data_IF_439449835221
#
_entry.id   IF_439449835221
#
_cell.length_a   1.000
_cell.length_b   1.000
_cell.length_c   1.000
_cell.angle_alpha   90.00
_cell.angle_beta   90.00
_cell.angle_gamma   90.00
#
_symmetry.space_group_name_H-M   'P 1'
#
loop_
_entity.id
_entity.type
_entity.pdbx_description
1 polymer ?
#
# COMPACT_ATOMS: atom_id res chain seq x y z
N UNK A 1 1.22 18.16 -27.53
CA UNK A 1 0.73 16.06 -26.73
C UNK A 1 -0.63 15.96 -26.29
N UNK A 2 -2.02 16.38 -26.38
CA UNK A 2 -3.20 16.82 -25.61
C UNK A 2 -3.07 15.52 -24.68
N UNK A 3 -2.73 15.72 -23.47
CA UNK A 3 -2.75 14.65 -22.46
C UNK A 3 -4.44 14.05 -22.30
N UNK A 4 -4.93 15.44 -22.58
CA UNK A 4 -6.82 14.91 -22.15
C UNK A 4 -7.68 13.97 -22.76
N UNK A 5 -7.13 13.81 -24.35
CA UNK A 5 -7.87 12.47 -24.73
C UNK A 5 -7.63 10.76 -24.55
N UNK A 6 -6.62 10.88 -23.01
CA UNK A 6 -6.19 9.52 -22.50
C UNK A 6 -7.09 9.26 -21.20
N UNK A 7 -7.73 8.61 -21.42
CA UNK A 7 -8.35 7.87 -19.94
C UNK A 7 -7.46 7.86 -18.87
N UNK A 8 -7.67 8.03 -17.56
CA UNK A 8 -6.63 7.90 -16.49
C UNK A 8 -6.04 6.81 -16.83
N UNK A 9 -5.38 6.60 -15.96
CA UNK A 9 -4.47 5.20 -15.08
C UNK A 9 -5.14 5.14 -13.83
N UNK A 10 -5.95 4.12 -13.98
CA UNK A 10 -6.52 3.52 -12.71
C UNK A 10 -6.12 3.09 -11.46
N UNK A 11 -5.78 3.39 -10.44
CA UNK A 11 -5.37 2.80 -9.43
C UNK A 11 -6.88 2.81 -8.25
N UNK A 12 -6.72 1.02 -7.74
CA UNK A 12 -7.49 0.69 -6.70
C UNK A 12 -6.29 0.83 -5.44
N UNK A 13 -6.60 1.86 -4.80
CA UNK A 13 -6.11 1.61 -3.09
C UNK A 13 -6.76 1.10 -2.45
N UNK A 14 -6.48 0.27 -1.53
CA UNK A 14 -7.03 -0.82 -0.54
C UNK A 14 -6.34 0.12 0.49
N UNK A 15 -7.00 0.17 1.27
CA UNK A 15 -6.21 0.60 3.01
C UNK A 15 -6.64 -0.35 3.83
N UNK A 16 -5.69 -0.81 5.03
CA UNK A 16 -5.63 -1.90 5.73
C UNK A 16 -5.33 -1.19 7.46
N UNK A 17 -5.07 0.18 7.50
CA UNK A 17 -4.86 0.47 8.20
C UNK A 17 -3.13 0.68 8.78
N UNK A 18 -2.73 -0.01 9.47
CA UNK A 18 -1.05 0.32 9.96
C UNK A 18 -0.69 1.75 10.21
N UNK A 19 0.64 1.75 9.95
CA UNK A 19 1.45 2.74 10.72
C UNK A 19 1.26 4.76 10.01
N UNK A 20 0.80 4.32 8.78
CA UNK A 20 0.35 5.16 7.97
C UNK A 20 -0.91 5.87 8.51
N UNK A 21 -2.01 5.59 8.78
CA UNK A 21 -3.37 6.14 9.62
C UNK A 21 -3.21 6.30 10.93
N UNK A 22 -2.55 5.42 11.43
CA UNK A 22 -1.82 6.06 13.04
C UNK A 22 -2.03 7.42 13.08
N UNK A 23 -2.92 8.26 13.79
CA UNK A 23 -2.70 9.49 14.10
C UNK A 23 -2.76 9.02 15.55
N UNK A 24 -2.17 10.18 16.40
CA UNK A 24 -1.92 10.27 17.92
C UNK A 24 -1.98 11.72 17.84
N UNK A 25 -3.44 11.43 19.19
CA UNK A 25 -4.34 13.08 19.55
C UNK A 25 -3.57 13.18 20.59
N UNK A 26 -2.84 14.01 20.85
CA UNK A 26 -1.74 14.62 22.37
C UNK A 26 -2.96 14.83 22.97
N UNK A 27 -3.87 15.42 23.22
CA UNK A 27 -5.37 15.71 23.64
C UNK A 27 -5.77 14.98 24.27
N UNK A 28 -6.49 13.91 24.12
CA UNK A 28 -6.68 12.92 24.31
C UNK A 28 -5.93 11.12 25.17
N UNK A 29 -4.30 11.99 24.65
CA UNK A 29 -3.59 10.37 25.52
C UNK A 29 -4.14 9.44 24.38
N UNK A 30 -4.87 9.56 23.27
CA UNK A 30 -5.02 8.39 22.77
C UNK A 30 -5.02 7.99 21.49
N UNK A 31 -4.82 6.79 20.74
CA UNK A 31 -4.66 6.98 19.13
C UNK A 31 -5.87 7.35 18.61
N UNK A 32 -6.59 8.37 17.80
CA UNK A 32 -7.57 8.45 16.94
C UNK A 32 -7.23 8.04 15.39
N UNK A 33 -8.40 7.82 15.13
CA UNK A 33 -8.57 7.05 13.47
C UNK A 33 -9.53 8.14 12.63
N UNK A 34 -9.52 9.31 13.35
CA UNK A 34 -10.22 10.16 12.78
C UNK A 34 -10.19 10.98 11.61
N UNK A 35 -8.93 11.22 10.78
CA UNK A 35 -8.81 12.09 9.55
C UNK A 35 -8.14 10.76 8.23
N UNK A 36 -8.92 11.00 7.55
CA UNK A 36 -8.70 10.30 6.32
C UNK A 36 -7.07 10.60 5.62
N UNK A 37 -6.09 9.85 6.68
CA UNK A 37 -4.69 10.68 6.26
C UNK A 37 -4.26 10.01 4.71
N UNK A 38 -4.93 9.22 4.31
CA UNK A 38 -4.54 8.56 2.60
C UNK A 38 -4.80 9.47 1.83
N UNK A 39 -6.27 10.01 1.97
CA UNK A 39 -6.81 11.15 0.94
C UNK A 39 -6.19 12.26 1.45
N UNK A 40 -5.77 12.78 2.53
CA UNK A 40 -4.73 14.02 2.47
C UNK A 40 -3.85 13.83 1.90
N UNK A 41 -2.82 12.72 1.93
CA UNK A 41 -1.67 12.45 1.30
C UNK A 41 -1.77 12.32 -0.27
N UNK A 42 -2.92 12.06 -0.71
CA UNK A 42 -3.24 11.73 -2.07
C UNK A 42 -3.25 13.12 -2.74
N UNK A 43 -4.12 14.22 -1.98
CA UNK A 43 -4.35 15.25 -2.04
C UNK A 43 -3.12 16.04 -1.76
N UNK A 44 -1.77 15.65 -1.55
CA UNK A 44 -0.42 16.72 -1.73
C UNK A 44 0.12 16.07 -2.95
N UNK A 45 -0.45 15.28 -4.02
CA UNK A 45 0.16 14.61 -4.35
C UNK A 45 -0.51 14.93 -6.18
N UNK A 46 0.77 15.63 -7.01
CA UNK A 46 0.21 16.16 -8.25
C UNK A 46 0.20 15.26 -9.63
N UNK A 47 -1.21 14.15 -10.01
CA UNK A 47 -1.00 13.34 -10.58
C UNK A 47 -2.23 13.29 -11.59
N UNK A 48 -1.95 14.03 -12.84
CA UNK A 48 -2.47 14.62 -13.99
C UNK A 48 -3.52 13.58 -14.85
N UNK A 49 -2.98 12.63 -14.88
CA UNK A 49 -3.22 11.40 -15.54
C UNK A 49 -3.39 9.87 -14.78
N UNK A 50 -3.48 9.98 -13.06
CA UNK A 50 -4.00 8.72 -12.35
C UNK A 50 -5.30 8.99 -11.55
N UNK A 51 -6.08 8.26 -12.07
CA UNK A 51 -6.99 8.29 -10.80
C UNK A 51 -6.95 7.10 -9.60
N UNK A 52 -6.99 7.34 -8.59
CA UNK A 52 -6.73 6.43 -7.27
C UNK A 52 -7.97 6.56 -6.78
N UNK A 53 -8.75 5.09 -6.53
CA UNK A 53 -10.00 4.79 -5.47
C UNK A 53 -9.47 4.44 -4.46
N UNK A 54 -9.91 5.03 -3.90
CA UNK A 54 -9.80 4.44 -2.36
C UNK A 54 -10.76 3.78 -1.89
N UNK A 55 -10.58 2.70 -1.40
CA UNK A 55 -11.06 1.50 -0.41
C UNK A 55 -10.62 1.04 0.67
N UNK A 56 -11.40 1.14 1.80
CA UNK A 56 -11.14 1.00 3.56
C UNK A 56 -11.28 -0.89 3.49
N UNK A 57 -10.78 -1.63 3.29
CA UNK A 57 -11.11 -2.74 3.85
C UNK A 57 -11.13 -2.88 5.48
N UNK A 58 -10.17 -2.73 6.32
CA UNK A 58 -9.91 -2.39 7.23
C UNK A 58 -9.44 -1.52 8.08
N UNK A 59 -9.20 -1.49 9.22
CA UNK A 59 -8.31 -0.51 9.90
C UNK A 59 -8.05 -1.39 11.23
N UNK A 60 -6.77 -1.58 11.20
CA UNK A 60 -5.44 -2.51 11.93
C UNK A 60 -4.46 -2.71 12.28
N UNK A 61 -3.68 -2.75 13.00
CA UNK A 61 -2.38 -3.29 13.24
C UNK A 61 -1.79 -4.14 13.09
N UNK A 62 -0.89 -4.41 11.54
CA UNK A 62 -0.30 -5.45 10.89
C UNK A 62 -0.14 -6.65 12.11
N UNK A 63 0.35 -6.32 13.22
CA UNK A 63 0.29 -7.39 14.24
C UNK A 63 -0.60 -8.17 14.58
N UNK A 64 -1.87 -7.49 14.89
CA UNK A 64 -2.68 -7.98 15.05
C UNK A 64 -3.91 -8.70 13.54
N UNK A 65 -3.23 -8.60 12.31
CA UNK A 65 -3.73 -9.07 11.13
C UNK A 65 -3.42 -10.89 11.22
N UNK A 66 -4.54 -11.27 11.36
CA UNK A 66 -4.49 -13.00 11.09
C UNK A 66 -4.60 -13.33 9.91
N UNK A 67 -4.82 -14.93 9.77
CA UNK A 67 -5.09 -15.27 8.70
C UNK A 67 -6.60 -14.90 8.05
N UNK A 68 -7.53 -14.59 8.34
CA UNK A 68 -8.47 -14.32 8.15
C UNK A 68 -8.70 -12.64 7.52
N UNK A 69 -8.29 -11.79 8.17
CA UNK A 69 -7.74 -10.54 7.59
C UNK A 69 -6.91 -10.28 6.80
N UNK A 70 -6.02 -11.58 6.23
CA UNK A 70 -5.28 -12.16 5.40
C UNK A 70 -6.14 -12.05 4.01
N UNK A 71 -7.12 -12.62 4.42
CA UNK A 71 -7.93 -13.69 3.45
C UNK A 71 -8.93 -12.40 2.88
N UNK A 72 -9.35 -11.46 3.51
CA UNK A 72 -10.26 -10.32 3.44
C UNK A 72 -9.44 -9.20 2.17
N UNK A 73 -8.31 -9.43 2.47
CA UNK A 73 -7.07 -8.20 1.78
C UNK A 73 -7.26 -8.95 0.47
N UNK A 74 -6.69 -10.89 0.41
CA UNK A 74 -6.97 -11.08 -0.97
C UNK A 74 -8.60 -11.15 -1.59
N UNK A 75 -9.07 -11.43 -1.35
CA UNK A 75 -10.84 -11.03 -1.74
C UNK A 75 -10.89 -9.57 -1.90
N UNK A 76 -10.16 -9.01 -1.08
CA UNK A 76 -10.60 -6.83 -2.31
C UNK A 76 -9.57 -7.08 -3.14
N UNK A 77 -8.51 -7.51 -3.41
CA UNK A 77 -7.54 -7.65 -4.45
C UNK A 77 -8.24 -8.28 -5.61
N UNK A 78 -8.65 -9.16 -5.57
CA UNK A 78 -9.13 -10.46 -6.13
C UNK A 78 -10.29 -9.25 -6.79
N UNK A 79 -11.29 -8.50 -6.27
CA UNK A 79 -12.37 -8.02 -6.72
C UNK A 79 -11.80 -6.74 -7.33
N UNK A 80 -10.40 -6.27 -7.00
CA UNK A 80 -9.74 -4.88 -8.16
C UNK A 80 -9.47 -5.75 -9.04
N UNK A 81 -9.09 -6.76 -9.16
CA UNK A 81 -8.55 -7.35 -10.14
C UNK A 81 -9.23 -7.90 -11.76
N UNK A 82 -10.75 -7.64 -11.09
CA UNK A 82 -11.99 -8.45 -11.79
C UNK A 82 -12.26 -7.36 -12.47
N UNK A 83 -12.34 -6.10 -11.66
CA UNK A 83 -12.87 -4.77 -12.56
C UNK A 83 -12.03 -4.30 -13.97
N UNK A 84 -13.00 -4.19 -14.57
CA UNK A 84 -12.35 -3.48 -16.39
C UNK A 84 -11.90 -2.23 -16.45
N UNK A 85 -11.63 -1.78 -15.07
CA UNK A 85 -11.08 0.26 -15.66
C UNK A 85 -10.20 -0.22 -13.87
N UNK A 86 -9.64 -1.08 -14.02
CA UNK A 86 -8.47 -0.93 -13.29
C UNK A 86 -7.12 -1.17 -13.69
N UNK A 87 -6.38 -0.63 -13.71
CA UNK A 87 -4.95 -0.64 -14.09
C UNK A 87 -3.68 -1.04 -13.06
N UNK A 88 -3.80 -1.27 -11.71
CA UNK A 88 -3.06 -1.77 -10.77
C UNK A 88 -3.79 -1.56 -9.51
N UNK A 89 -3.10 -2.31 -8.58
CA UNK A 89 -3.57 -2.46 -6.80
C UNK A 89 -2.41 -1.97 -6.48
N UNK A 90 -2.32 -1.21 -5.49
CA UNK A 90 -2.14 -0.43 -4.20
C UNK A 90 -2.37 -0.68 -3.00
N UNK A 91 -1.70 -1.48 -1.85
CA UNK A 91 -2.26 -1.57 -0.67
C UNK A 91 -1.86 -0.88 0.63
N UNK A 92 -1.86 -0.08 1.57
CA UNK A 92 -1.04 0.38 2.87
C UNK A 92 -1.70 -0.27 3.44
N UNK A 93 -0.42 -0.94 4.26
CA UNK A 93 -0.43 -1.97 5.42
C UNK A 93 0.75 -1.75 6.14
N UNK A 94 0.57 -2.28 7.95
CA UNK A 94 1.65 -2.18 8.52
C UNK A 94 2.77 -2.85 8.42
N UNK A 95 3.95 -2.20 8.77
CA UNK A 95 4.96 -2.86 8.12
C UNK A 95 5.28 -4.16 8.46
N UNK A 96 5.03 -4.79 10.13
CA UNK A 96 5.17 -5.41 10.73
C UNK A 96 5.15 -7.60 9.84
N UNK A 97 3.92 -7.20 9.54
CA UNK A 97 3.25 -8.60 9.12
C UNK A 97 3.17 -8.47 6.85
N UNK A 98 4.17 -7.12 6.80
CA UNK A 98 3.70 -6.54 5.10
C UNK A 98 4.07 -8.38 4.03
N UNK A 99 5.50 -8.51 4.63
CA UNK A 99 5.56 -9.95 4.15
C UNK A 99 5.12 -10.80 3.91
N UNK A 100 3.97 -11.39 4.93
CA UNK A 100 3.32 -12.30 5.42
C UNK A 100 1.81 -12.17 4.02
N UNK A 101 1.52 -10.76 4.16
CA UNK A 101 0.26 -10.35 3.03
C UNK A 101 0.79 -10.35 1.56
N UNK A 102 2.16 -10.14 1.18
CA UNK A 102 2.65 -10.03 0.01
C UNK A 102 2.60 -11.44 0.02
N UNK A 103 3.30 -12.15 0.58
CA UNK A 103 3.52 -13.41 0.24
C UNK A 103 1.84 -14.73 0.15
N UNK A 104 0.76 -14.49 1.20
CA UNK A 104 -0.47 -15.04 0.66
C UNK A 104 -0.99 -14.25 -0.23
N UNK A 105 -0.86 -12.87 -0.87
CA UNK A 105 -2.15 -12.68 -2.16
C UNK A 105 -0.90 -13.21 -3.04
N UNK A 106 0.39 -13.06 -2.96
CA UNK A 106 1.29 -14.15 -4.69
C UNK A 106 0.94 -15.44 -4.44
N UNK A 107 0.71 -16.32 -3.30
CA UNK A 107 0.10 -17.32 -3.40
C UNK A 107 -1.18 -17.58 -3.57
N UNK A 108 -2.17 -17.15 -3.76
CA UNK A 108 -3.78 -16.96 -3.98
C UNK A 108 -4.00 -16.63 -4.92
N UNK A 109 -3.32 -15.61 -5.81
CA UNK A 109 -3.60 -15.14 -7.02
C UNK A 109 -2.55 -15.70 -8.07
N UNK A 110 -1.41 -16.33 -7.77
CA UNK A 110 -0.43 -17.06 -8.50
C UNK A 110 -0.09 -15.90 -9.33
N UNK A 111 -0.45 -15.61 -10.71
CA UNK A 111 0.01 -14.82 -11.79
C UNK A 111 -1.19 -13.99 -11.75
N UNK A 112 -1.21 -12.93 -11.26
CA UNK A 112 -2.02 -12.02 -11.27
C UNK A 112 -2.38 -11.24 -12.44
N UNK A 113 -2.97 -10.36 -13.03
CA UNK A 113 -2.81 -9.72 -14.65
C UNK A 113 -2.49 -8.55 -14.47
N UNK A 114 -2.60 -7.58 -13.37
CA UNK A 114 -2.05 -6.27 -13.13
C UNK A 114 -0.75 -6.80 -12.10
N UNK A 115 0.09 -5.43 -11.32
CA UNK A 115 0.55 -5.26 -10.63
C UNK A 115 -0.11 -4.75 -9.78
N UNK A 116 -0.04 -5.45 -8.28
CA UNK A 116 -0.03 -5.42 -6.79
C UNK A 116 1.11 -4.71 -6.20
N UNK A 117 1.17 -3.28 -5.51
CA UNK A 117 2.01 -3.14 -4.67
C UNK A 117 1.73 -2.55 -3.19
N UNK A 118 1.99 -3.59 -2.41
CA UNK A 118 2.33 -2.98 -0.89
C UNK A 118 3.46 -2.18 -0.53
N UNK A 119 2.49 -1.18 -0.03
CA UNK A 119 3.38 0.10 1.13
C UNK A 119 3.46 -0.01 2.27
N UNK A 120 4.21 1.02 3.31
CA UNK A 120 3.59 0.95 4.33
C UNK A 120 4.39 2.68 5.03
N UNK A 121 4.58 2.70 6.08
CA UNK A 121 5.33 3.37 7.04
C UNK A 121 5.76 2.99 8.12
N UNK A 122 7.63 3.24 8.22
CA UNK A 122 8.06 3.02 10.23
C UNK A 122 7.04 3.65 11.04
N UNK A 123 7.47 5.38 10.45
CA UNK A 123 7.29 6.83 10.98
C UNK A 123 5.25 6.85 10.40
N UNK A 124 4.46 7.07 11.82
CA UNK A 124 2.88 7.38 11.73
C UNK A 124 2.95 8.82 11.00
N UNK A 125 2.04 9.20 10.34
CA UNK A 125 2.10 10.51 9.19
C UNK A 125 2.02 11.60 10.09
N UNK A 126 2.14 11.86 11.25
CA UNK A 126 1.65 13.48 11.85
C UNK A 126 2.75 13.54 12.39
N UNK A 127 4.22 12.25 12.44
CA UNK A 127 5.46 13.00 12.80
C UNK A 127 6.31 13.85 12.02
N UNK A 128 7.09 14.71 11.95
CA UNK A 128 7.38 15.54 10.90
C UNK A 128 8.67 15.01 9.95
N UNK A 129 9.16 13.77 10.44
CA UNK A 129 10.32 12.71 9.49
C UNK A 129 9.20 11.83 9.31
N UNK A 130 8.01 11.72 9.10
CA UNK A 130 7.54 10.35 8.52
C UNK A 130 8.20 10.08 6.93
N UNK A 131 8.18 8.44 6.71
CA UNK A 131 8.46 7.72 5.94
C UNK A 131 7.06 8.08 4.76
N UNK A 132 5.49 7.89 5.43
CA UNK A 132 4.65 7.56 4.89
C UNK A 132 4.00 8.18 3.25
N UNK A 133 4.24 9.88 3.13
CA UNK A 133 4.58 10.73 1.93
C UNK A 133 5.38 9.96 1.06
N UNK A 134 6.38 9.22 1.24
CA UNK A 134 7.36 9.71 0.29
C UNK A 134 7.27 8.06 -0.50
N UNK A 135 6.78 6.76 0.52
CA UNK A 135 6.52 5.84 0.09
C UNK A 135 4.86 5.30 -0.52
N UNK A 136 3.89 6.18 0.02
CA UNK A 136 2.81 6.18 -0.88
C UNK A 136 2.85 6.51 -2.39
N UNK A 137 3.66 7.73 -2.42
CA UNK A 137 3.98 8.26 -3.14
C UNK A 137 4.66 7.40 -4.81
N UNK A 138 5.72 6.62 -3.75
CA UNK A 138 7.08 5.68 -4.87
C UNK A 138 6.13 4.65 -5.02
N UNK A 139 5.18 3.62 -4.12
CA UNK A 139 4.32 2.92 -4.32
C UNK A 139 3.42 3.36 -5.95
N UNK A 140 2.39 4.31 -5.84
CA UNK A 140 1.56 4.60 -6.88
C UNK A 140 2.55 4.85 -8.48
N UNK A 141 3.40 5.26 -7.96
CA UNK A 141 4.71 5.42 -8.83
C UNK A 141 5.22 3.97 -10.09
N UNK A 142 5.39 2.56 -8.65
CA UNK A 142 6.03 1.70 -9.25
C UNK A 142 4.75 0.92 -9.53
N UNK A 143 3.56 0.98 -9.35
CA UNK A 143 2.40 0.42 -9.98
C UNK A 143 2.19 0.59 -11.38
N UNK A 144 2.40 1.87 -11.99
CA UNK A 144 2.54 2.79 -13.28
C UNK A 144 3.70 1.92 -14.10
N UNK A 145 5.00 1.01 -13.36
CA UNK A 145 5.64 0.90 -14.25
C UNK A 145 6.15 -0.65 -14.01
N UNK A 146 5.64 -1.40 -12.91
CA UNK A 146 5.91 -2.76 -12.51
C UNK A 146 5.01 -3.76 -13.95
N UNK A 147 5.45 -4.85 -14.32
CA UNK A 147 4.70 -5.93 -14.88
C UNK A 147 3.80 -6.42 -13.87
N UNK A 148 3.20 -6.95 -14.43
CA UNK A 148 2.05 -8.16 -13.34
C UNK A 148 2.34 -9.10 -12.05
N UNK A 149 2.66 -8.80 -11.18
CA UNK A 149 2.88 -9.33 -10.19
C UNK A 149 2.71 -8.55 -8.61
N UNK A 150 3.25 -9.29 -7.89
CA UNK A 150 2.79 -9.03 -6.10
C UNK A 150 4.31 -8.44 -5.89
N UNK A 151 4.54 -6.91 -5.39
CA UNK A 151 5.64 -6.35 -4.87
C UNK A 151 5.06 -5.58 -3.54
N UNK A 152 6.43 -5.26 -3.16
CA UNK A 152 6.53 -4.20 -1.92
C UNK A 152 7.08 -2.52 -2.61
N UNK A 153 7.05 -1.67 -2.16
CA UNK A 153 7.31 -0.43 -2.24
C UNK A 153 7.84 0.26 -1.20
N UNK A 154 8.93 0.53 -0.67
CA UNK A 154 9.51 1.11 -0.06
C UNK A 154 10.68 1.98 -0.11
N UNK A 155 11.36 2.90 0.59
CA UNK A 155 12.64 3.61 0.89
C UNK A 155 13.10 3.74 -0.31
N UNK A 156 12.54 4.02 -1.81
CA UNK A 156 13.51 3.84 -3.02
C UNK A 156 13.75 2.47 -3.89
N UNK A 157 12.89 1.20 -3.03
CA UNK A 157 13.09 -0.10 -3.95
C UNK A 157 11.64 -0.55 -3.71
N UNK A 158 12.14 -1.54 -4.66
CA UNK A 158 10.82 -2.33 -5.25
C UNK A 158 11.09 -4.16 -4.53
N UNK A 159 10.68 -4.62 -4.00
CA UNK A 159 10.99 -5.94 -3.81
C UNK A 159 9.76 -7.27 -4.17
N UNK A 160 10.21 -8.34 -5.03
CA UNK A 160 9.22 -9.11 -5.01
C UNK A 160 8.29 -9.77 -3.42
N UNK A 161 7.13 -10.25 -4.08
CA UNK A 161 6.56 -10.87 -2.49
C UNK A 161 7.75 -11.80 -1.48
N UNK A 162 7.92 -13.08 -2.00
CA UNK A 162 8.77 -13.83 -1.85
C UNK A 162 10.18 -13.25 -1.14
N UNK A 163 10.61 -12.73 -1.09
CA UNK A 163 11.89 -11.90 -1.02
C UNK A 163 11.88 -10.58 0.18
N UNK A 164 10.57 -10.43 0.34
CA UNK A 164 10.23 -8.83 1.86
C UNK A 164 10.79 -9.86 2.69
N UNK A 165 11.58 -8.46 3.75
CA UNK A 165 12.33 -8.73 4.91
C UNK A 165 12.30 -7.31 5.54
N UNK A 166 12.00 -7.18 6.92
CA UNK A 166 11.57 -6.20 7.54
C UNK A 166 12.81 -5.78 8.42
N UNK A 167 13.60 -5.18 8.17
CA UNK A 167 14.73 -4.90 8.29
C UNK A 167 14.93 -4.03 10.00
N UNK A 168 14.98 -3.98 11.37
CA UNK A 168 13.79 -3.61 12.56
C UNK A 168 15.30 -2.58 13.05
N UNK A 169 16.47 -2.88 12.30
CA UNK A 169 17.50 -1.73 13.11
C UNK A 169 17.87 -1.01 12.29
N UNK A 170 17.14 -1.06 10.75
CA UNK A 170 17.53 0.60 9.80
C UNK A 170 16.39 0.74 9.81
N UNK A 171 14.63 0.13 10.44
CA UNK A 171 14.06 0.81 9.97
C UNK A 171 13.43 0.83 8.10
N UNK A 172 13.13 -0.36 7.91
CA UNK A 172 13.16 -0.68 5.93
C UNK A 172 12.78 -1.77 6.05
N UNK A 173 11.96 -1.94 4.94
CA UNK A 173 12.24 -3.06 4.21
C UNK A 173 13.40 -3.55 3.30
N UNK A 174 14.10 -4.47 3.00
CA UNK A 174 15.08 -4.92 2.43
C UNK A 174 14.68 -6.23 1.01
N UNK A 175 15.36 -6.63 0.54
CA UNK A 175 15.20 -8.24 -0.17
C UNK A 175 16.17 -9.17 0.44
N UNK A 176 15.67 -10.46 1.05
CA UNK A 176 16.63 -11.27 1.13
C UNK A 176 17.55 -12.00 0.12
N UNK A 177 18.93 -11.88 0.61
CA UNK A 177 19.17 -12.45 -0.58
C UNK A 177 19.08 -14.29 -0.69
N UNK A 178 19.05 -14.63 -1.50
CA UNK A 178 18.95 -16.18 -2.18
C UNK A 178 19.56 -16.95 -1.21
#
# INVERSE_FOLDING_TARGET
MDISSRSPFRIMLLATGGTIEKSYDASAGALTLDVPVIDTLLATLDQPDVQVDVRRVMSIDSLDMGEAERAEVVTAARAALAASDVDAVVITHGTDTLAQTAQALATALDTPRLPIVLTGAMRPYRVADSDAAQNVAQALMAARLLTPGVYAAFHGRVIPAGRIVKDYERLTLIESAT
#
